data_IF_499905493562
#
_entry.id   IF_499905493562
#
_cell.length_a   1.000
_cell.length_b   1.000
_cell.length_c   1.000
_cell.angle_alpha   90.00
_cell.angle_beta   90.00
_cell.angle_gamma   90.00
#
_symmetry.space_group_name_H-M   'P 1'
#
loop_
_entity.id
_entity.type
_entity.pdbx_description
1 polymer ?
#
# COMPACT_ATOMS: atom_id res chain seq x y z
N UNK A 1 15.17 -16.08 -49.51
CA UNK A 1 14.79 -14.74 -48.86
C UNK A 1 13.64 -14.17 -47.86
N UNK A 2 13.91 -15.04 -47.14
CA UNK A 2 14.31 -14.73 -45.28
C UNK A 2 14.26 -13.26 -44.86
N UNK A 3 13.76 -13.60 -43.91
CA UNK A 3 13.98 -12.12 -42.52
C UNK A 3 12.61 -11.18 -42.61
N UNK A 4 11.47 -10.93 -41.90
CA UNK A 4 11.30 -10.74 -40.92
C UNK A 4 11.52 -9.03 -40.20
N UNK A 5 10.28 -9.01 -39.82
CA UNK A 5 9.99 -7.75 -38.38
C UNK A 5 9.21 -8.51 -37.52
N UNK A 6 10.03 -8.21 -36.63
CA UNK A 6 9.34 -9.18 -35.41
C UNK A 6 8.00 -8.14 -34.82
N UNK A 7 6.89 -8.20 -34.03
CA UNK A 7 6.36 -7.36 -33.11
C UNK A 7 7.55 -6.88 -32.27
N UNK A 8 7.83 -6.09 -31.71
CA UNK A 8 8.19 -5.62 -30.35
C UNK A 8 7.41 -4.32 -29.89
N UNK A 9 6.70 -5.35 -29.03
CA UNK A 9 5.96 -4.56 -27.75
C UNK A 9 6.26 -5.50 -26.42
N UNK A 10 7.30 -4.32 -25.71
CA UNK A 10 7.58 -5.15 -24.56
C UNK A 10 6.63 -5.94 -23.55
N UNK A 11 6.20 -6.62 -23.82
CA UNK A 11 5.54 -7.78 -22.28
C UNK A 11 6.82 -6.85 -21.01
N UNK A 12 6.52 -5.61 -20.69
CA UNK A 12 7.03 -5.67 -19.46
C UNK A 12 5.83 -6.16 -18.77
N UNK A 13 6.98 -7.48 -18.53
CA UNK A 13 6.12 -8.43 -16.92
C UNK A 13 6.22 -7.42 -15.62
N UNK A 14 5.04 -7.52 -15.12
CA UNK A 14 4.77 -6.37 -13.91
C UNK A 14 6.01 -7.21 -13.29
N UNK A 15 6.98 -6.50 -12.42
CA UNK A 15 8.10 -7.14 -11.56
C UNK A 15 7.71 -7.28 -9.96
N UNK A 16 5.72 -6.26 -9.82
CA UNK A 16 5.29 -7.02 -9.06
C UNK A 16 4.03 -7.82 -9.02
N UNK A 17 4.59 -9.03 -8.12
CA UNK A 17 3.91 -10.58 -8.34
C UNK A 17 3.30 -11.00 -7.62
N UNK A 18 3.04 -9.96 -6.34
CA UNK A 18 1.93 -9.93 -4.93
C UNK A 18 1.40 -9.27 -4.76
N UNK A 19 0.30 -9.22 -4.43
CA UNK A 19 -0.83 -8.01 -4.00
C UNK A 19 -0.44 -6.56 -3.00
N UNK A 20 -0.61 -6.21 -2.86
CA UNK A 20 -0.30 -5.27 -1.68
C UNK A 20 -1.31 -4.58 -1.01
N UNK A 21 -1.73 -4.37 -0.10
CA UNK A 21 -2.65 -3.33 0.72
C UNK A 21 -1.91 -2.11 1.58
N UNK A 22 -3.07 -1.41 0.92
CA UNK A 22 -3.31 0.30 1.50
C UNK A 22 -3.88 0.28 2.27
N UNK A 23 -2.94 -0.16 3.59
CA UNK A 23 -4.26 0.55 4.99
C UNK A 23 -3.48 2.05 5.73
N UNK A 24 -5.43 2.51 5.96
CA UNK A 24 -5.20 3.82 6.49
C UNK A 24 -4.50 4.19 8.01
N UNK A 25 -3.90 4.89 8.20
CA UNK A 25 -3.42 5.64 9.98
C UNK A 25 -4.52 6.16 10.75
N UNK A 26 -5.35 5.74 10.97
CA UNK A 26 -6.55 6.52 12.37
C UNK A 26 -7.69 7.26 11.00
N UNK A 27 -8.39 7.64 11.50
CA UNK A 27 -9.65 8.31 10.84
C UNK A 27 -9.64 8.99 9.51
N UNK A 28 -8.53 9.84 9.22
CA UNK A 28 -7.70 10.54 8.83
C UNK A 28 -7.35 10.63 7.36
N UNK A 29 -6.21 8.88 7.89
CA UNK A 29 -5.96 7.86 7.07
C UNK A 29 -6.76 7.41 6.40
N UNK A 30 -7.85 6.96 6.58
CA UNK A 30 -8.97 5.64 6.21
C UNK A 30 -10.05 6.62 5.51
N UNK A 31 -10.38 7.61 5.41
CA UNK A 31 -11.02 8.47 4.68
C UNK A 31 -10.14 9.45 3.28
N UNK A 32 -8.69 9.42 3.84
CA UNK A 32 -8.04 9.41 2.33
C UNK A 32 -8.08 8.27 1.42
N UNK A 33 -8.22 6.97 2.02
CA UNK A 33 -8.32 5.24 1.06
C UNK A 33 -9.07 5.43 -0.43
N UNK A 34 -10.01 6.03 -0.21
CA UNK A 34 -10.60 6.15 -1.90
C UNK A 34 -10.18 7.01 -3.07
N UNK A 35 -9.32 8.10 -2.49
CA UNK A 35 -8.48 9.26 -3.30
C UNK A 35 -7.43 8.66 -3.89
N UNK A 36 -6.89 8.13 -2.40
CA UNK A 36 -5.10 7.99 -2.16
C UNK A 36 -4.87 6.17 -3.20
N UNK A 37 -5.82 5.19 -3.28
CA UNK A 37 -5.66 3.91 -4.01
C UNK A 37 -6.02 4.11 -5.27
N UNK A 38 -6.92 4.85 -5.57
CA UNK A 38 -6.78 4.87 -7.31
C UNK A 38 -5.56 5.39 -7.98
N UNK A 39 -5.52 6.20 -7.15
CA UNK A 39 -4.23 7.67 -7.25
C UNK A 39 -2.56 6.68 -7.71
N UNK A 40 -2.42 5.77 -6.83
CA UNK A 40 -1.21 4.99 -6.27
C UNK A 40 -1.65 4.05 -7.57
N UNK A 41 -2.43 3.40 -7.75
CA UNK A 41 -3.17 2.55 -8.38
C UNK A 41 -2.47 3.01 -10.23
N UNK A 42 -2.92 4.15 -10.60
CA UNK A 42 -2.41 4.94 -11.69
C UNK A 42 -1.31 5.16 -11.87
N UNK A 43 -0.48 5.49 -11.02
CA UNK A 43 0.77 6.25 -10.92
C UNK A 43 1.58 5.06 -10.77
N UNK A 44 1.19 3.36 -10.63
CA UNK A 44 1.75 2.67 -10.49
C UNK A 44 1.35 1.52 -12.06
N UNK A 45 0.50 2.38 -12.65
CA UNK A 45 0.03 1.33 -14.03
C UNK A 45 -0.25 -0.03 -13.63
N UNK A 46 -0.88 -0.23 -12.49
CA UNK A 46 -1.74 -1.73 -12.05
C UNK A 46 -2.81 -1.58 -12.68
N UNK A 47 -3.34 -3.48 -12.76
CA UNK A 47 -4.83 -2.93 -13.50
C UNK A 47 -5.37 -2.81 -12.29
N UNK A 48 -6.81 -2.67 -12.87
CA UNK A 48 -8.09 -2.71 -12.32
C UNK A 48 -8.33 -3.84 -11.07
N UNK A 49 -8.69 -3.71 -9.93
CA UNK A 49 -8.66 -4.72 -9.14
C UNK A 49 -10.16 -4.39 -8.65
N UNK A 50 -11.77 -4.63 -9.17
CA UNK A 50 -12.53 -4.50 -8.99
C UNK A 50 -13.28 -5.28 -7.98
N UNK A 51 -12.61 -7.22 -8.23
CA UNK A 51 -13.31 -7.71 -7.43
C UNK A 51 -12.79 -8.14 -5.62
N UNK A 52 -11.55 -8.27 -6.09
CA UNK A 52 -10.36 -7.65 -4.95
C UNK A 52 -10.90 -6.40 -3.87
N UNK A 53 -11.39 -5.40 -4.53
CA UNK A 53 -11.43 -4.06 -3.85
C UNK A 53 -13.56 -4.20 -3.43
N UNK A 54 -13.95 -4.93 -4.05
CA UNK A 54 -15.63 -5.15 -3.64
C UNK A 54 -15.80 -6.14 -2.38
N UNK A 55 -14.52 -7.04 -2.39
CA UNK A 55 -14.09 -8.03 -1.43
C UNK A 55 -13.76 -7.17 0.19
N UNK A 56 -12.44 -6.54 -0.56
CA UNK A 56 -11.82 -5.55 0.91
C UNK A 56 -13.19 -4.64 1.60
N UNK A 57 -14.52 -3.62 0.98
CA UNK A 57 -14.76 -3.10 1.27
C UNK A 57 -16.13 -4.09 1.96
N UNK A 58 -16.69 -4.97 1.34
CA UNK A 58 -17.80 -5.93 2.18
C UNK A 58 -17.11 -6.97 3.45
N UNK A 59 -15.88 -7.02 3.26
CA UNK A 59 -15.47 -8.16 4.13
C UNK A 59 -15.57 -7.96 5.71
N UNK A 60 -16.43 -8.49 6.41
CA UNK A 60 -16.31 -8.90 7.40
C UNK A 60 -16.03 -10.11 8.09
N UNK A 61 -15.51 -10.58 6.94
CA UNK A 61 -14.59 -11.97 6.88
C UNK A 61 -13.17 -11.83 6.24
N UNK A 62 -12.15 -11.66 7.55
CA UNK A 62 -10.91 -11.08 6.79
C UNK A 62 -10.02 -12.46 5.99
N UNK A 63 -10.67 -13.44 6.31
CA UNK A 63 -9.50 -15.04 5.95
C UNK A 63 -9.92 -15.12 4.07
N UNK A 64 -10.82 -14.70 4.13
CA UNK A 64 -11.76 -14.76 2.79
C UNK A 64 -10.82 -13.65 1.96
N UNK A 65 -10.62 -12.75 2.46
CA UNK A 65 -10.02 -11.62 1.80
C UNK A 65 -8.46 -11.84 1.60
N UNK A 66 -7.44 -12.19 2.98
CA UNK A 66 -6.55 -12.74 2.53
C UNK A 66 -6.50 -13.89 1.22
N UNK A 67 -7.23 -15.03 1.60
CA UNK A 67 -6.97 -15.98 0.85
C UNK A 67 -7.13 -15.68 -0.63
N UNK A 68 -8.30 -14.59 -1.24
CA UNK A 68 -8.04 -13.99 -2.38
C UNK A 68 -6.78 -13.26 -2.43
N UNK A 69 -6.19 -12.42 -2.09
CA UNK A 69 -5.08 -11.99 -2.27
C UNK A 69 -3.90 -12.78 -2.63
N UNK A 70 -3.28 -13.96 -1.54
CA UNK A 70 -2.45 -14.82 -2.13
C UNK A 70 -2.84 -16.06 -3.26
N UNK A 71 -4.60 -15.94 -3.64
CA UNK A 71 -4.41 -16.70 -4.93
C UNK A 71 -3.90 -16.04 -6.26
N UNK A 72 -3.81 -14.34 -5.69
CA UNK A 72 -3.90 -13.69 -6.94
C UNK A 72 -2.88 -13.30 -7.39
N UNK A 73 -2.46 -13.70 -8.71
CA UNK A 73 -1.40 -13.46 -9.97
C UNK A 73 -0.81 -12.31 -10.38
N UNK A 74 0.37 -11.51 -10.15
CA UNK A 74 0.49 -10.07 -10.25
C UNK A 74 0.34 -9.24 -9.26
N UNK A 75 0.73 -8.11 -9.83
CA UNK A 75 0.52 -6.55 -8.89
C UNK A 75 -0.83 -6.68 -8.47
N UNK A 76 -1.38 -6.41 -7.57
CA UNK A 76 -2.60 -5.44 -7.25
C UNK A 76 -2.20 -4.64 -6.09
N UNK A 77 -2.99 -3.42 -5.97
CA UNK A 77 -3.22 -2.70 -4.44
C UNK A 77 -4.80 -2.63 -4.08
N UNK A 78 -4.90 -2.96 -3.13
CA UNK A 78 -6.09 -3.26 -2.70
C UNK A 78 -6.27 -1.97 -1.32
N UNK A 79 -6.82 -1.11 -0.79
CA UNK A 79 -7.39 -0.51 0.31
C UNK A 79 -8.04 -1.57 1.15
N UNK A 80 -7.99 -1.43 2.53
CA UNK A 80 -8.36 -2.16 3.48
C UNK A 80 -9.18 -0.63 4.20
N UNK A 81 -10.39 -0.73 3.70
CA UNK A 81 -11.58 0.02 4.26
C UNK A 81 -11.93 -0.40 5.72
N UNK A 82 -10.87 -0.64 6.69
CA UNK A 82 -10.94 -0.78 7.83
C UNK A 82 -9.62 -0.19 8.72
N UNK A 83 -9.80 -0.11 10.18
CA UNK A 83 -8.71 0.46 10.74
C UNK A 83 -8.23 -0.61 11.05
N UNK A 84 -6.37 -1.03 10.83
CA UNK A 84 -5.88 -1.81 11.27
C UNK A 84 -6.02 -2.29 12.91
N UNK A 85 -6.17 -1.52 13.44
CA UNK A 85 -6.51 -1.49 14.99
C UNK A 85 -7.65 -1.65 15.60
N UNK A 86 -8.83 -2.13 14.41
CA UNK A 86 -9.95 -2.42 14.96
C UNK A 86 -10.19 -3.76 14.96
N UNK A 87 -11.27 -4.15 16.56
CA UNK A 87 -11.34 -5.48 16.53
C UNK A 87 -12.35 -6.05 15.54
N UNK A 88 -12.04 -7.40 15.80
CA UNK A 88 -13.02 -8.26 15.09
C UNK A 88 -13.58 -9.35 15.73
N UNK A 89 -14.68 -9.99 15.41
CA UNK A 89 -15.72 -10.80 16.19
C UNK A 89 -14.79 -12.12 16.67
N UNK A 90 -13.91 -12.45 16.39
CA UNK A 90 -12.97 -13.68 16.17
C UNK A 90 -11.82 -13.52 17.87
N UNK A 91 -12.18 -11.85 18.22
CA UNK A 91 -11.56 -11.64 19.17
C UNK A 91 -9.85 -11.25 18.83
N UNK A 92 -9.32 -10.97 17.23
CA UNK A 92 -8.22 -10.41 17.21
C UNK A 92 -8.97 -9.24 16.10
N UNK A 93 -7.25 -8.58 15.73
CA UNK A 93 -7.27 -7.24 15.06
C UNK A 93 -7.15 -7.58 13.59
N UNK A 94 -7.36 -6.91 12.79
CA UNK A 94 -7.11 -6.63 11.38
C UNK A 94 -5.61 -6.61 11.14
N UNK A 95 -4.85 -5.82 11.71
CA UNK A 95 -3.39 -5.91 12.03
C UNK A 95 -2.98 -7.63 12.11
N UNK A 96 -3.71 -8.08 13.24
CA UNK A 96 -2.88 -9.48 13.58
C UNK A 96 -3.63 -10.38 12.34
N UNK A 97 -4.41 -10.35 11.55
CA UNK A 97 -4.67 -11.54 10.51
C UNK A 97 -4.00 -10.47 9.13
N UNK A 98 -4.03 -9.64 9.24
CA UNK A 98 -2.43 -9.29 7.94
C UNK A 98 -1.19 -9.69 8.18
N UNK A 99 -0.96 -9.69 9.58
CA UNK A 99 0.45 -10.54 10.15
C UNK A 99 0.59 -11.89 9.80
N UNK A 100 -0.79 -12.57 9.99
CA UNK A 100 -1.10 -14.33 10.44
C UNK A 100 -0.34 -14.17 8.56
N UNK A 101 -0.72 -13.57 7.82
CA UNK A 101 -0.84 -13.97 6.70
C UNK A 101 0.22 -13.30 5.81
N UNK A 102 0.78 -12.53 6.62
CA UNK A 102 2.29 -12.12 5.89
C UNK A 102 1.99 -10.97 4.62
N UNK A 103 0.76 -10.66 5.02
CA UNK A 103 0.29 -9.82 3.29
C UNK A 103 0.71 -8.32 3.26
N UNK A 104 1.64 -8.18 2.48
CA UNK A 104 2.60 -6.73 2.02
C UNK A 104 1.58 -5.87 2.60
N UNK A 105 1.95 -5.04 3.21
CA UNK A 105 0.94 -3.50 3.76
C UNK A 105 2.02 -1.98 3.59
N UNK A 106 1.17 -1.23 2.74
CA UNK A 106 2.05 0.12 3.06
C UNK A 106 0.41 1.16 3.59
N UNK A 107 1.58 2.11 4.57
CA UNK A 107 0.45 2.27 5.40
C UNK A 107 0.65 4.07 5.03
N UNK A 108 -0.99 4.60 4.98
CA UNK A 108 -1.44 6.04 4.11
C UNK A 108 -1.39 6.55 5.59
N UNK A 109 -0.74 7.86 5.61
CA UNK A 109 -0.70 8.56 6.92
C UNK A 109 -1.13 10.02 6.28
N UNK A 110 -2.00 11.10 6.70
CA UNK A 110 -2.89 12.24 6.33
C UNK A 110 -1.74 13.55 6.65
N UNK A 111 -1.35 14.14 6.15
CA UNK A 111 -0.35 15.33 6.65
C UNK A 111 -0.72 16.10 8.10
N UNK A 112 -2.03 15.86 8.12
CA UNK A 112 -1.92 16.54 9.71
C UNK A 112 -1.48 15.27 10.46
N UNK A 113 -1.56 14.44 10.10
CA UNK A 113 -1.76 13.16 11.03
C UNK A 113 -0.48 12.66 11.17
N UNK A 114 0.30 13.13 10.12
CA UNK A 114 1.89 13.12 10.15
C UNK A 114 2.48 13.71 10.84
N UNK A 115 2.23 14.91 11.54
CA UNK A 115 2.60 15.58 12.57
C UNK A 115 2.20 15.33 13.99
N UNK A 116 1.46 13.77 14.37
CA UNK A 116 1.01 13.22 15.78
C UNK A 116 2.00 12.35 15.80
N UNK A 117 1.19 11.17 16.63
CA UNK A 117 2.10 10.31 17.31
C UNK A 117 1.32 9.10 16.13
N UNK A 118 0.27 9.37 15.15
CA UNK A 118 -0.69 8.29 14.89
C UNK A 118 0.39 7.41 13.67
N UNK A 119 1.25 8.16 12.83
CA UNK A 119 2.22 7.63 12.07
C UNK A 119 3.02 6.13 13.02
N UNK A 120 3.72 7.00 14.38
CA UNK A 120 4.31 5.78 15.23
C UNK A 120 3.94 5.01 15.62
N UNK A 121 2.32 5.08 16.17
CA UNK A 121 1.61 4.74 16.74
C UNK A 121 1.14 3.25 15.62
N UNK A 122 0.89 3.50 14.67
CA UNK A 122 0.32 2.31 13.66
C UNK A 122 1.56 1.53 13.08
N UNK A 123 2.71 2.74 13.14
CA UNK A 123 3.95 1.61 12.13
C UNK A 123 4.12 0.07 13.66
N UNK A 124 4.65 1.09 14.93
CA UNK A 124 4.30 -0.08 16.01
C UNK A 124 3.27 -1.24 15.99
N UNK A 125 1.84 -0.84 15.88
CA UNK A 125 1.04 -2.17 15.93
C UNK A 125 1.25 -2.81 14.91
N UNK A 126 1.74 -2.57 13.34
CA UNK A 126 2.05 -3.26 12.44
C UNK A 126 2.80 -4.28 12.66
N UNK A 127 3.93 -3.43 13.19
CA UNK A 127 5.57 -4.60 13.51
C UNK A 127 4.94 -5.68 14.49
N UNK A 128 4.19 -4.77 15.50
CA UNK A 128 4.08 -5.71 16.79
C UNK A 128 3.19 -7.23 16.03
N UNK A 129 2.40 -7.18 15.25
CA UNK A 129 1.79 -7.83 14.27
C UNK A 129 2.47 -8.99 13.48
N UNK A 130 3.86 -8.63 13.11
CA UNK A 130 4.62 -8.99 12.41
C UNK A 130 4.31 -8.92 10.83
N UNK A 131 3.20 -7.48 10.90
CA UNK A 131 3.15 -7.56 9.07
C UNK A 131 4.14 -7.30 8.35
N UNK A 132 4.69 -7.32 7.08
CA UNK A 132 5.46 -6.90 6.17
C UNK A 132 4.85 -5.33 5.62
N UNK A 133 5.46 -4.69 6.93
CA UNK A 133 5.45 -3.35 6.17
C UNK A 133 6.24 -2.22 5.21
N UNK A 134 5.87 -2.26 3.82
CA UNK A 134 6.35 -1.58 3.03
C UNK A 134 7.35 -0.25 3.77
N UNK A 135 6.34 0.84 3.95
CA UNK A 135 6.65 1.94 4.41
C UNK A 135 5.51 3.21 4.99
N UNK A 136 5.74 3.96 4.80
CA UNK A 136 4.74 5.18 5.31
C UNK A 136 4.89 6.03 3.90
N UNK A 137 3.40 6.29 3.53
CA UNK A 137 3.25 7.52 2.47
C UNK A 137 2.33 9.02 3.10
N UNK A 138 3.12 9.98 3.12
CA UNK A 138 2.14 11.02 3.49
C UNK A 138 1.26 11.30 2.22
N UNK A 139 -0.03 11.45 2.65
CA UNK A 139 -1.02 12.10 1.82
C UNK A 139 -1.47 13.32 2.10
N UNK A 140 -1.09 14.11 1.20
CA UNK A 140 -1.16 15.58 0.80
C UNK A 140 -0.30 16.35 1.71
N UNK A 141 0.00 17.74 1.49
CA UNK A 141 0.27 18.72 2.37
C UNK A 141 1.96 19.04 2.01
N UNK A 142 2.83 19.68 2.58
CA UNK A 142 4.26 19.96 2.17
C UNK A 142 5.38 18.39 2.74
N UNK A 143 5.52 18.11 2.05
CA UNK A 143 6.67 17.23 2.16
C UNK A 143 8.45 17.87 2.47
N UNK A 144 8.87 17.45 3.87
CA UNK A 144 10.15 17.85 4.46
C UNK A 144 10.60 16.26 4.53
N UNK A 145 11.43 15.79 3.04
CA UNK A 145 12.10 14.38 3.62
C UNK A 145 13.29 14.35 4.33
N UNK A 146 14.17 15.65 4.74
CA UNK A 146 15.07 15.39 6.23
C UNK A 146 14.66 15.71 7.35
N UNK A 147 13.17 16.40 7.55
CA UNK A 147 12.45 15.96 8.61
C UNK A 147 11.98 14.61 8.94
N UNK A 148 11.12 14.15 7.99
CA UNK A 148 11.15 12.82 8.08
C UNK A 148 11.68 11.95 8.47
N UNK A 149 13.14 11.70 7.53
CA UNK A 149 14.46 11.10 7.94
C UNK A 149 14.67 11.06 9.27
N UNK A 150 14.10 12.13 10.62
CA UNK A 150 14.33 12.09 11.30
C UNK A 150 13.69 11.49 12.79
N UNK A 151 12.76 11.40 12.62
CA UNK A 151 11.50 10.32 12.84
C UNK A 151 11.93 9.16 13.29
N UNK A 152 12.99 8.53 12.37
CA UNK A 152 12.97 6.91 12.26
C UNK A 152 11.91 6.01 11.86
N UNK A 153 10.99 6.60 10.98
CA UNK A 153 10.27 6.20 10.51
C UNK A 153 10.16 5.92 8.93
N UNK A 154 9.50 4.51 8.13
CA UNK A 154 10.38 3.96 7.01
C UNK A 154 9.14 4.72 5.94
N UNK A 155 9.32 6.22 5.88
CA UNK A 155 8.53 6.81 4.91
C UNK A 155 9.55 6.60 3.82
N UNK A 156 8.36 6.83 2.61
CA UNK A 156 8.49 6.36 1.29
C UNK A 156 8.48 8.01 0.63
N UNK A 157 7.68 8.36 0.96
CA UNK A 157 7.85 9.94 0.07
C UNK A 157 5.72 10.67 0.45
N UNK A 158 5.94 11.49 -0.27
CA UNK A 158 4.42 12.17 0.07
C UNK A 158 3.39 11.85 -1.66
N UNK A 159 2.58 11.62 -1.28
CA UNK A 159 1.48 11.25 -2.45
C UNK A 159 0.12 12.42 -2.48
N UNK A 160 0.33 13.58 -3.57
CA UNK A 160 -0.46 14.55 -3.41
C UNK A 160 -1.55 14.32 -4.28
N UNK A 161 -2.76 14.49 -3.57
CA UNK A 161 -4.38 14.42 -4.28
C UNK A 161 -4.51 15.61 -5.23
N UNK A 162 -4.43 14.75 -6.45
CA UNK A 162 -3.78 15.33 -8.41
C UNK A 162 -3.05 15.44 -9.08
N UNK A 163 -2.82 15.96 -9.62
CA UNK A 163 -1.58 15.98 -10.30
C UNK A 163 -0.54 17.20 -10.05
N UNK A 164 -0.35 17.80 -9.42
CA UNK A 164 0.40 18.68 -8.38
C UNK A 164 1.11 17.49 -7.80
N UNK A 165 2.82 18.29 -8.27
CA UNK A 165 3.55 17.68 -7.49
C UNK A 165 4.84 16.07 -8.16
N UNK A 166 4.81 16.35 -9.28
CA UNK A 166 5.29 14.69 -10.10
C UNK A 166 6.36 14.55 -9.72
N UNK A 167 7.52 15.32 -9.00
CA UNK A 167 9.02 15.18 -8.67
C UNK A 167 8.42 14.18 -7.11
N UNK A 168 7.61 14.42 -6.49
CA UNK A 168 7.63 13.82 -5.26
C UNK A 168 6.95 12.49 -5.70
N UNK A 169 6.00 12.17 -5.94
CA UNK A 169 5.71 11.20 -6.81
C UNK A 169 6.59 10.06 -7.15
N UNK A 170 7.84 10.48 -7.92
CA UNK A 170 8.41 9.70 -8.89
C UNK A 170 9.60 8.89 -7.72
N UNK A 171 9.91 10.01 -6.60
CA UNK A 171 10.62 9.35 -5.53
C UNK A 171 10.33 8.28 -4.34
N UNK A 172 9.06 8.31 -4.39
CA UNK A 172 7.88 7.59 -3.37
C UNK A 172 7.80 6.15 -4.88
N UNK A 173 7.34 6.30 -5.46
CA UNK A 173 7.26 5.18 -6.64
C UNK A 173 8.56 4.11 -6.79
N UNK A 174 9.40 5.00 -7.20
CA UNK A 174 10.90 4.16 -7.03
C UNK A 174 11.23 3.43 -5.44
N UNK A 175 11.01 4.12 -4.68
CA UNK A 175 11.39 3.91 -3.52
C UNK A 175 10.46 2.64 -2.79
N UNK A 176 8.96 2.91 -3.19
CA UNK A 176 7.86 1.30 -3.06
C UNK A 176 8.21 0.21 -4.23
N UNK A 177 8.52 0.21 -5.29
CA UNK A 177 8.65 -0.89 -6.04
C UNK A 177 9.84 -1.75 -5.89
N UNK A 178 11.28 -0.68 -5.10
CA UNK A 178 12.05 -1.64 -4.57
C UNK A 178 12.00 -2.18 -3.65
N UNK A 179 11.02 -1.41 -2.69
CA UNK A 179 10.97 -2.66 -1.64
C UNK A 179 9.55 -3.52 -1.37
N UNK A 180 9.00 -3.19 -2.42
CA UNK A 180 7.72 -4.21 -2.94
C UNK A 180 8.72 -5.74 -3.53
N UNK A 181 9.60 -5.67 -4.16
CA UNK A 181 10.50 -6.79 -4.90
C UNK A 181 10.94 -7.39 -3.75
N UNK A 182 11.93 -6.78 -3.12
CA UNK A 182 12.48 -7.24 -2.09
C UNK A 182 11.76 -8.27 -0.87
N UNK A 183 10.45 -7.70 -0.66
CA UNK A 183 9.81 -8.78 0.06
C UNK A 183 8.95 -9.47 -0.68
N UNK A 184 9.11 -10.15 -1.97
CA UNK A 184 8.30 -10.82 -2.67
C UNK A 184 9.13 -11.92 -3.40
N UNK A 185 10.62 -11.75 -3.11
CA UNK A 185 11.67 -12.60 -3.58
C UNK A 185 12.02 -13.20 -1.95
N UNK A 186 11.56 -13.38 -1.26
CA UNK A 186 11.76 -13.80 0.07
C UNK A 186 10.64 -15.48 0.09
#
# INVERSE_FOLDING_TARGET
>A
MMNQCLPVLSEQRSLLTSPLVLAGAGPGGLAALPQAAPRLQSLLALPATTELSQLAAQSVEPDQLMAALQSHRGGALVALEQDPGRWLPAGTRWAEVLGAWRQPTLLLVTADDATSGLAAAYTALLDRSAVPLLGLVQWGGSWDGSARACEGLPWLGVLQPGDHGAAGAEVLLEALKLRWQRLTTL
#
